data_IF_131994363871
#
_entry.id   IF_131994363871
#
_cell.length_a   1.000
_cell.length_b   1.000
_cell.length_c   1.000
_cell.angle_alpha   90.00
_cell.angle_beta   90.00
_cell.angle_gamma   90.00
#
_symmetry.space_group_name_H-M   'P 1'
#
loop_
_entity.id
_entity.type
_entity.pdbx_description
1 polymer ?
#
# COMPACT_ATOMS: atom_id res chain seq x y z
N UNK A 1 27.66 -7.77 -7.77
CA UNK A 1 26.21 -7.41 -7.68
C UNK A 1 25.87 -8.28 -6.41
N UNK A 2 25.28 -8.34 -4.94
CA UNK A 2 25.64 -9.35 -4.32
C UNK A 2 24.02 -9.50 -4.29
N UNK A 3 23.61 -10.66 -4.43
CA UNK A 3 22.40 -11.24 -4.84
C UNK A 3 21.10 -10.85 -3.83
N UNK A 4 20.21 -10.25 -3.94
CA UNK A 4 19.05 -9.09 -3.00
C UNK A 4 18.79 -10.71 -2.04
N UNK A 5 18.86 -11.98 -2.70
CA UNK A 5 18.20 -12.92 -1.70
C UNK A 5 18.74 -13.40 -0.94
N UNK A 6 20.00 -13.04 -0.55
CA UNK A 6 20.51 -13.37 0.74
C UNK A 6 20.24 -12.68 2.01
N UNK A 7 19.46 -11.37 2.15
CA UNK A 7 19.53 -10.66 3.25
C UNK A 7 17.79 -11.07 3.40
N UNK A 8 16.94 -11.58 2.71
CA UNK A 8 15.62 -12.53 3.12
C UNK A 8 15.68 -13.38 3.80
N UNK A 9 14.34 -13.61 4.78
CA UNK A 9 13.94 -14.24 4.97
C UNK A 9 13.62 -15.84 4.41
N UNK A 10 13.64 -17.35 4.67
CA UNK A 10 13.40 -18.35 3.56
C UNK A 10 11.70 -18.53 3.15
N UNK A 11 11.14 -17.63 4.24
CA UNK A 11 9.49 -17.43 3.90
C UNK A 11 9.45 -16.12 2.66
N UNK A 12 10.01 -16.04 2.26
CA UNK A 12 9.73 -14.73 0.86
C UNK A 12 10.45 -15.21 -0.31
N UNK A 13 11.52 -16.15 -0.33
CA UNK A 13 12.81 -16.97 -1.02
C UNK A 13 11.54 -17.45 -2.47
N UNK A 14 10.82 -17.74 -2.21
CA UNK A 14 9.67 -18.47 -3.25
C UNK A 14 9.05 -17.06 -4.29
N UNK A 15 8.53 -15.98 -3.34
CA UNK A 15 7.53 -14.76 -4.00
C UNK A 15 8.85 -14.19 -4.84
N UNK A 16 10.34 -13.92 -4.77
CA UNK A 16 11.17 -13.12 -5.32
C UNK A 16 11.28 -13.62 -7.09
N UNK A 17 11.04 -15.07 -7.01
CA UNK A 17 11.25 -15.42 -8.63
C UNK A 17 9.89 -15.80 -9.47
N UNK A 18 8.29 -15.18 -9.24
CA UNK A 18 7.73 -15.18 -9.83
C UNK A 18 6.65 -14.10 -10.06
N UNK A 19 6.83 -13.36 -8.90
CA UNK A 19 6.22 -12.17 -8.62
C UNK A 19 6.05 -11.02 -9.55
N UNK A 20 7.74 -10.61 -9.63
CA UNK A 20 7.89 -9.18 -10.60
C UNK A 20 9.67 -9.76 -10.68
N UNK A 21 10.19 -9.22 -11.80
CA UNK A 21 11.62 -8.95 -12.23
C UNK A 21 12.72 -8.80 -11.22
N UNK A 22 13.86 -9.20 -10.92
CA UNK A 22 14.38 -8.78 -9.59
C UNK A 22 15.07 -7.28 -10.05
N UNK A 23 15.15 -6.61 -11.23
CA UNK A 23 15.35 -5.38 -10.96
C UNK A 23 14.43 -4.28 -10.47
N UNK A 24 12.89 -4.80 -10.64
CA UNK A 24 11.74 -4.31 -10.46
C UNK A 24 12.00 -4.15 -8.67
N UNK A 25 11.58 -5.34 -8.27
CA UNK A 25 12.31 -5.84 -6.83
C UNK A 25 13.37 -4.71 -5.86
N UNK A 26 14.76 -4.71 -6.23
CA UNK A 26 15.57 -3.63 -6.25
C UNK A 26 15.09 -2.56 -6.30
N UNK A 27 14.15 -1.91 -7.26
CA UNK A 27 13.65 -0.41 -7.34
C UNK A 27 12.76 -0.52 -6.20
N UNK A 28 11.80 -1.45 -6.19
CA UNK A 28 10.88 -0.84 -4.88
C UNK A 28 11.50 -1.34 -3.45
N UNK A 29 12.90 -2.16 -3.18
CA UNK A 29 13.86 -1.96 -2.17
C UNK A 29 14.27 -0.62 -1.70
N UNK A 30 15.02 -0.02 -2.84
CA UNK A 30 15.28 1.34 -2.64
C UNK A 30 14.89 2.53 -2.39
N UNK A 31 13.43 2.22 -2.84
CA UNK A 31 12.55 3.15 -2.41
C UNK A 31 12.01 2.67 -1.15
N UNK A 32 11.88 2.24 -0.30
CA UNK A 32 11.43 1.94 0.74
C UNK A 32 12.69 1.72 1.99
N UNK A 33 13.80 1.88 1.07
CA UNK A 33 14.89 2.30 2.27
C UNK A 33 15.31 3.29 3.29
N UNK A 34 14.45 4.03 3.02
CA UNK A 34 14.36 5.50 3.30
C UNK A 34 12.92 5.05 4.84
N UNK A 35 12.73 4.13 5.23
CA UNK A 35 11.44 3.92 5.41
C UNK A 35 11.46 3.11 6.89
N UNK A 36 12.56 3.15 8.01
CA UNK A 36 11.50 2.42 9.30
C UNK A 36 12.82 1.11 9.63
N UNK A 37 12.64 0.16 10.00
CA UNK A 37 13.62 -0.55 10.61
C UNK A 37 13.92 -1.91 9.61
N UNK A 38 14.78 -2.66 9.26
CA UNK A 38 15.31 -3.43 8.08
C UNK A 38 13.90 -4.43 8.21
N UNK A 39 13.25 -4.69 9.45
CA UNK A 39 12.48 -5.49 9.74
C UNK A 39 11.03 -4.77 8.71
N UNK A 40 11.08 -3.78 9.40
CA UNK A 40 9.58 -3.21 8.24
C UNK A 40 9.75 -2.85 7.08
N UNK A 41 11.10 -3.20 6.41
CA UNK A 41 11.50 -2.68 4.84
C UNK A 41 11.28 -4.04 4.69
N UNK A 42 11.35 -5.57 5.25
CA UNK A 42 11.26 -6.37 4.68
C UNK A 42 9.85 -6.63 4.48
N UNK A 43 9.16 -6.91 5.26
CA UNK A 43 7.33 -7.01 5.22
C UNK A 43 6.94 -5.76 4.45
N UNK A 44 7.31 -4.48 4.47
CA UNK A 44 6.39 -3.69 3.24
C UNK A 44 7.01 -4.18 1.82
N UNK A 45 8.19 -4.79 1.46
CA UNK A 45 8.71 -5.71 0.33
C UNK A 45 7.67 -7.05 0.42
N UNK A 46 7.84 -7.34 1.15
CA UNK A 46 6.60 -9.03 1.33
C UNK A 46 4.97 -8.31 1.14
N UNK A 47 4.43 -6.96 1.42
CA UNK A 47 3.61 -6.83 1.29
C UNK A 47 2.89 -6.22 -0.30
N UNK A 48 4.42 -5.84 -0.85
CA UNK A 48 4.24 -5.56 -2.16
C UNK A 48 4.65 -6.89 -3.46
N UNK A 49 5.20 -7.84 -2.65
CA UNK A 49 5.19 -9.04 -3.49
C UNK A 49 3.93 -9.71 -3.51
N UNK A 50 3.21 -9.62 -2.82
CA UNK A 50 1.99 -10.12 -2.31
C UNK A 50 0.98 -9.23 -3.28
N UNK A 51 1.14 -8.45 -3.20
CA UNK A 51 -0.29 -7.53 -3.84
C UNK A 51 0.21 -7.91 -5.38
N UNK A 52 1.48 -7.52 -6.39
CA UNK A 52 1.49 -7.92 -7.31
C UNK A 52 1.44 -9.56 -7.94
N UNK A 53 1.37 -10.39 -7.05
CA UNK A 53 0.96 -12.10 -7.13
C UNK A 53 -0.68 -11.54 -7.32
N UNK A 54 -1.34 -11.08 -6.35
CA UNK A 54 -2.29 -11.06 -6.44
C UNK A 54 -3.15 -10.68 -7.59
N UNK A 55 -2.48 -9.49 -8.29
CA UNK A 55 -2.78 -8.70 -9.70
C UNK A 55 -2.86 -10.15 -10.61
N UNK A 56 -1.59 -10.57 -10.51
CA UNK A 56 -1.49 -11.59 -11.57
C UNK A 56 -2.38 -12.49 -11.63
N UNK A 57 -2.74 -13.57 -10.14
CA UNK A 57 -3.69 -13.99 -10.26
C UNK A 57 -5.16 -13.98 -10.45
N UNK A 58 -5.45 -12.94 -10.23
CA UNK A 58 -6.70 -12.16 -10.11
C UNK A 58 -6.61 -11.47 -11.50
N UNK A 59 -7.95 -12.15 -12.31
CA UNK A 59 -8.23 -12.11 -14.41
C UNK A 59 -9.38 -10.42 -14.61
N UNK A 60 -10.06 -10.31 -13.39
CA UNK A 60 -10.70 -9.43 -13.07
C UNK A 60 -10.03 -8.48 -12.62
N UNK A 61 -10.44 -6.83 -13.22
CA UNK A 61 -10.21 -5.67 -12.24
C UNK A 61 -10.84 -5.54 -10.62
N UNK A 62 -9.67 -5.16 -9.93
CA UNK A 62 -10.42 -4.90 -8.73
C UNK A 62 -9.53 -3.80 -8.01
N UNK A 63 -10.09 -2.57 -7.24
CA UNK A 63 -9.15 -2.17 -6.42
C UNK A 63 -9.15 -2.46 -5.39
N UNK A 64 -7.67 -1.75 -4.73
CA UNK A 64 -7.36 -2.08 -3.30
C UNK A 64 -6.69 -1.04 -2.69
N UNK A 65 -6.26 -0.75 -1.46
CA UNK A 65 -5.86 0.15 -0.86
C UNK A 65 -5.46 -0.69 0.54
N UNK A 66 -4.25 -0.55 0.66
CA UNK A 66 -3.32 -0.79 1.98
C UNK A 66 -2.44 0.27 2.83
N UNK A 67 -3.25 -0.16 3.92
CA UNK A 67 -2.27 1.40 4.88
C UNK A 67 -1.37 0.44 5.80
N UNK A 68 -0.09 0.26 5.90
CA UNK A 68 0.95 -0.23 6.28
C UNK A 68 1.32 0.78 7.73
N UNK A 69 1.86 0.56 8.68
CA UNK A 69 2.33 1.21 9.64
C UNK A 69 0.78 2.44 10.59
N UNK A 70 -0.27 1.64 10.33
CA UNK A 70 -1.65 2.19 11.33
C UNK A 70 -1.02 2.09 12.96
N UNK A 71 -1.20 3.39 13.90
CA UNK A 71 -1.27 3.43 14.82
C UNK A 71 -3.23 3.45 15.44
N UNK A 72 -3.03 2.87 16.78
CA UNK A 72 -4.06 2.66 17.67
C UNK A 72 -4.81 4.09 18.01
N UNK A 73 -4.27 5.14 18.27
CA UNK A 73 -4.83 6.39 18.13
C UNK A 73 -5.45 6.95 17.10
N UNK A 74 -5.15 6.69 15.77
CA UNK A 74 -6.22 7.38 14.49
C UNK A 74 -6.93 6.65 14.55
N UNK A 75 -7.26 5.47 15.09
CA UNK A 75 -9.34 4.66 14.68
C UNK A 75 -10.47 5.97 14.59
N UNK A 76 -9.88 6.92 15.77
CA UNK A 76 -11.24 7.65 16.65
C UNK A 76 -11.27 9.13 15.70
N UNK A 77 -10.28 9.13 15.28
CA UNK A 77 -10.30 10.68 13.87
C UNK A 77 -10.06 10.30 12.73
N UNK A 78 -10.00 9.27 12.00
CA UNK A 78 -9.22 8.95 10.73
C UNK A 78 -10.09 7.36 10.41
N UNK A 79 -11.16 6.53 10.75
CA UNK A 79 -11.39 5.56 10.92
C UNK A 79 -13.07 5.37 10.79
N UNK A 80 -13.64 5.33 10.28
CA UNK A 80 -15.37 4.63 9.71
C UNK A 80 -15.04 3.38 9.81
N UNK A 81 -16.33 2.49 9.96
CA UNK A 81 -17.03 0.81 9.53
C UNK A 81 -18.26 0.84 8.97
N UNK A 82 -18.30 0.88 7.44
CA UNK A 82 -19.77 1.74 7.10
C UNK A 82 -20.26 -0.24 6.97
N UNK A 83 -19.34 -1.44 6.81
CA UNK A 83 -19.93 -2.05 6.93
C UNK A 83 -18.95 -2.71 8.16
N UNK A 84 -19.37 -2.99 9.37
CA UNK A 84 -18.50 -4.27 10.23
C UNK A 84 -18.50 -5.30 9.81
N UNK A 85 -19.35 -5.79 9.41
CA UNK A 85 -19.00 -7.22 8.68
C UNK A 85 -17.87 -7.73 7.64
N UNK A 86 -17.66 -6.44 6.92
CA UNK A 86 -16.10 -6.43 6.28
C UNK A 86 -14.93 -6.30 7.14
N UNK A 87 -14.89 -6.19 8.31
CA UNK A 87 -13.40 -6.14 9.37
C UNK A 87 -13.72 -7.43 9.94
N UNK A 88 -13.15 -8.47 8.92
CA UNK A 88 -12.43 -10.10 9.34
C UNK A 88 -11.55 -10.45 10.62
N UNK A 89 -10.83 -8.45 11.19
CA UNK A 89 -10.17 -8.58 11.99
C UNK A 89 -10.01 -9.02 13.52
N UNK A 90 -11.56 -8.05 13.53
CA UNK A 90 -12.21 -7.60 15.32
C UNK A 90 -11.51 -9.04 15.91
N UNK A 91 -12.00 -9.87 15.80
CA UNK A 91 -11.86 -11.24 17.02
C UNK A 91 -10.52 -12.05 16.70
N UNK A 92 -9.37 -11.66 15.42
CA UNK A 92 -8.18 -12.80 15.41
C UNK A 92 -7.20 -12.07 14.75
N UNK A 93 -5.77 -11.58 15.60
CA UNK A 93 -4.79 -11.14 15.11
C UNK A 93 -4.26 -11.76 14.21
N UNK A 94 -4.35 -11.37 12.79
CA UNK A 94 -3.47 -11.81 11.67
C UNK A 94 -2.19 -11.49 11.61
N UNK A 95 -0.86 -11.53 12.05
CA UNK A 95 0.51 -11.75 11.73
C UNK A 95 0.90 -11.63 10.70
N UNK A 96 1.39 -10.83 9.75
CA UNK A 96 2.21 -11.21 8.16
C UNK A 96 3.42 -12.61 8.93
N UNK A 97 4.05 -12.16 9.37
CA UNK A 97 5.12 -12.80 9.60
C UNK A 97 5.12 -14.28 10.37
N UNK A 98 3.62 -14.72 10.92
CA UNK A 98 3.48 -16.09 11.14
C UNK A 98 2.59 -17.05 10.38
N UNK A 99 2.14 -16.43 9.05
CA UNK A 99 1.73 -17.01 8.10
C UNK A 99 2.52 -17.29 6.72
N UNK A 100 1.97 -18.32 6.18
CA UNK A 100 3.10 -18.39 4.59
C UNK A 100 2.32 -17.24 3.51
N UNK A 101 3.20 -17.58 2.92
CA UNK A 101 2.62 -15.91 1.71
C UNK A 101 1.60 -16.72 0.67
N UNK A 102 0.99 -17.49 0.92
CA UNK A 102 0.08 -18.22 0.39
C UNK A 102 -1.11 -18.19 0.88
N UNK A 103 -1.36 -18.38 2.52
CA UNK A 103 -2.12 -17.98 2.79
C UNK A 103 -2.33 -16.83 3.36
N UNK A 104 -1.07 -15.83 3.08
CA UNK A 104 -1.69 -14.02 3.08
C UNK A 104 -2.04 -14.11 2.01
N UNK A 105 -1.70 -14.45 0.50
CA UNK A 105 -2.49 -14.50 -1.18
C UNK A 105 -3.65 -14.73 -0.73
N UNK A 106 -4.01 -15.68 -0.38
CA UNK A 106 -5.49 -16.29 -0.17
C UNK A 106 -6.73 -15.06 0.69
N UNK A 107 -6.07 -15.07 1.86
CA UNK A 107 -6.62 -13.89 2.57
C UNK A 107 -6.71 -12.19 1.75
N UNK A 108 -5.91 -11.80 0.89
CA UNK A 108 -5.70 -10.62 0.14
C UNK A 108 -6.74 -10.94 -0.78
N UNK A 109 -7.26 -11.95 -1.66
CA UNK A 109 -7.97 -12.47 -2.16
C UNK A 109 -9.28 -12.65 -1.88
N UNK A 110 -9.33 -12.63 -0.64
CA UNK A 110 -11.06 -12.16 0.06
C UNK A 110 -11.36 -10.79 -0.20
N UNK A 111 -10.27 -10.20 0.44
CA UNK A 111 -10.43 -8.88 1.12
C UNK A 111 -10.59 -8.07 -0.10
N UNK A 112 -10.06 -8.50 -1.15
CA UNK A 112 -10.08 -7.83 -2.90
C UNK A 112 -11.88 -7.15 -3.10
N UNK A 113 -12.63 -7.90 -2.96
CA UNK A 113 -14.25 -7.56 -2.60
C UNK A 113 -14.48 -6.48 -2.29
N UNK A 114 -13.74 -6.36 -0.71
CA UNK A 114 -14.56 -5.09 0.07
C UNK A 114 -13.68 -3.49 -0.68
N UNK A 115 -14.43 -2.79 -0.84
CA UNK A 115 -14.48 -1.71 -1.86
C UNK A 115 -13.04 -0.44 -0.91
N UNK A 116 -13.13 -0.68 0.26
CA UNK A 116 -12.28 0.30 1.58
C UNK A 116 -10.96 -0.31 2.28
N UNK A 117 -10.54 0.10 2.69
CA UNK A 117 -8.89 0.21 3.13
C UNK A 117 -9.22 -1.13 4.28
N UNK A 118 -7.70 -1.51 4.08
CA UNK A 118 -7.09 -2.88 5.19
C UNK A 118 -5.90 -2.18 5.50
N UNK A 119 -5.89 -2.26 6.88
CA UNK A 119 -5.16 -1.40 8.06
C UNK A 119 -4.45 -2.71 8.63
N UNK A 120 -2.90 -2.44 8.62
CA UNK A 120 -1.86 -3.13 9.48
C UNK A 120 -1.19 -2.33 10.63
N UNK A 121 -0.81 -2.76 11.37
CA UNK A 121 -0.16 -1.82 12.34
C UNK A 121 1.88 -2.30 11.69
N UNK A 122 2.36 -0.97 12.72
CA UNK A 122 3.79 -1.18 12.24
C UNK A 122 4.37 -2.71 12.76
N UNK A 123 3.79 -3.25 13.20
CA UNK A 123 4.64 -4.46 13.14
C UNK A 123 4.00 -5.70 12.58
N UNK A 124 3.26 -5.53 11.49
CA UNK A 124 3.06 -6.15 10.57
C UNK A 124 1.54 -7.01 11.05
N UNK A 125 0.88 -6.59 12.22
CA UNK A 125 -0.70 -7.59 11.87
C UNK A 125 -1.24 -6.83 11.46
N UNK A 126 -2.51 -7.06 10.57
CA UNK A 126 -3.89 -6.76 10.40
C UNK A 126 -4.88 -6.58 10.67
N UNK A 127 -4.93 -5.79 11.42
CA UNK A 127 -6.01 -4.84 12.44
C UNK A 127 -7.30 -4.68 12.12
N UNK A 128 -7.51 -3.98 10.95
CA UNK A 128 -8.89 -4.34 10.16
C UNK A 128 -8.99 -3.91 8.89
N UNK A 129 -10.20 -4.19 8.48
CA UNK A 129 -10.61 -4.36 7.19
C UNK A 129 -11.58 -3.94 6.63
N UNK A 130 -12.23 -3.41 5.50
CA UNK A 130 -14.06 -2.75 5.26
C UNK A 130 -13.65 -1.20 5.88
N UNK A 131 -12.00 -0.10 6.01
CA UNK A 131 -12.35 0.79 6.75
C UNK A 131 -12.16 1.47 5.42
N UNK A 132 -13.54 2.69 5.48
CA UNK A 132 -13.32 4.07 5.27
C UNK A 132 -12.41 5.05 6.05
N UNK A 133 -11.55 5.27 5.21
CA UNK A 133 -11.11 6.66 5.97
C UNK A 133 -11.05 8.51 5.79
N UNK A 134 -11.18 8.49 6.98
CA UNK A 134 -11.92 9.73 7.48
C UNK A 134 -10.89 10.95 7.35
N UNK A 135 -11.17 12.09 7.18
CA UNK A 135 -10.58 13.34 7.34
C UNK A 135 -9.39 13.15 6.38
N UNK A 136 -9.37 12.86 5.72
CA UNK A 136 -8.25 12.41 4.84
C UNK A 136 -7.75 14.05 3.89
N UNK A 137 -9.06 14.90 3.68
CA UNK A 137 -9.08 16.08 3.30
C UNK A 137 -7.55 16.39 2.07
N UNK A 138 -7.97 15.50 0.84
CA UNK A 138 -6.95 15.34 -0.15
C UNK A 138 -6.53 16.96 -0.96
N UNK A 139 -7.65 18.09 -0.66
CA UNK A 139 -7.72 19.03 -1.18
C UNK A 139 -6.46 19.97 -0.27
N UNK A 140 -6.96 20.13 0.79
CA UNK A 140 -5.84 20.63 2.18
C UNK A 140 -4.38 20.23 2.04
N UNK A 141 -3.68 18.77 1.96
CA UNK A 141 -2.70 18.24 1.56
C UNK A 141 -2.12 18.57 0.23
N UNK A 142 -2.93 18.68 -0.75
CA UNK A 142 -2.32 19.12 -2.02
C UNK A 142 -2.31 20.69 -1.91
N UNK A 143 -2.53 21.47 -1.11
CA UNK A 143 -1.85 22.93 -0.78
C UNK A 143 -0.88 22.95 -0.09
N UNK A 144 -0.62 21.92 1.01
CA UNK A 144 0.54 21.89 1.82
C UNK A 144 1.91 21.32 1.07
N UNK A 145 1.46 20.52 0.11
CA UNK A 145 2.50 19.66 -0.66
C UNK A 145 3.35 20.17 -1.62
N UNK A 146 2.42 21.10 -2.68
CA UNK A 146 2.46 21.76 -3.41
C UNK A 146 2.58 23.03 -3.74
N UNK A 147 3.52 23.96 -3.87
CA UNK A 147 3.08 25.68 -3.47
C UNK A 147 2.95 25.87 -5.00
N UNK A 148 2.55 24.99 -5.93
CA UNK A 148 1.93 26.03 -7.26
C UNK A 148 0.53 25.71 -7.86
N UNK A 149 0.29 26.24 -9.16
CA UNK A 149 -0.91 26.08 -9.49
C UNK A 149 -0.93 24.56 -10.21
N UNK A 150 -1.83 23.96 -9.21
CA UNK A 150 -2.08 22.45 -10.51
C UNK A 150 -3.55 22.57 -11.02
N UNK A 151 -3.72 22.38 -11.95
CA UNK A 151 -5.10 22.28 -12.42
C UNK A 151 -6.07 21.22 -11.96
N UNK A 152 -6.02 20.15 -11.35
CA UNK A 152 -6.66 18.99 -10.32
C UNK A 152 -5.36 18.58 -9.39
N UNK A 153 -6.78 17.59 -8.43
CA UNK A 153 -5.80 16.76 -7.94
C UNK A 153 -4.85 16.02 -7.76
N UNK A 154 -5.86 15.39 -9.03
CA UNK A 154 -4.45 13.97 -9.55
C UNK A 154 -3.31 14.72 -9.88
N UNK A 155 -3.09 16.02 -10.81
CA UNK A 155 -1.78 16.72 -11.19
C UNK A 155 -0.96 16.73 -10.08
N UNK A 156 -1.81 18.16 -8.62
CA UNK A 156 -1.04 18.26 -7.86
C UNK A 156 -0.45 17.43 -6.56
N UNK A 157 -0.80 16.09 -6.92
CA UNK A 157 -0.15 14.81 -5.92
C UNK A 157 0.95 14.11 -7.10
N UNK A 158 1.12 14.67 -8.13
CA UNK A 158 2.25 14.45 -9.29
C UNK A 158 1.29 12.65 -9.74
N UNK A 159 0.26 12.68 -10.02
CA UNK A 159 0.28 11.32 -10.41
C UNK A 159 -0.09 11.57 -12.52
N UNK A 160 0.69 10.66 -13.14
CA UNK A 160 0.73 10.70 -14.36
C UNK A 160 -0.39 10.23 -15.37
N UNK A 161 -1.73 9.99 -14.73
CA UNK A 161 -3.04 9.65 -15.24
C UNK A 161 -4.04 10.34 -13.75
N UNK A 162 -5.23 11.11 -14.74
CA UNK A 162 -6.34 11.09 -13.49
C UNK A 162 -6.64 9.95 -13.21
N UNK A 163 -6.92 10.11 -11.46
CA UNK A 163 -7.63 9.27 -10.71
C UNK A 163 -8.33 9.65 -9.87
N UNK A 164 -9.00 8.86 -8.87
CA UNK A 164 -10.44 9.06 -8.16
C UNK A 164 -10.12 8.66 -6.65
N UNK A 165 -11.35 8.65 -6.07
CA UNK A 165 -11.32 9.24 -4.33
C UNK A 165 -10.48 8.13 -3.59
N UNK A 166 -10.20 6.70 -4.49
CA UNK A 166 -9.30 5.89 -3.67
C UNK A 166 -7.69 6.58 -3.73
N UNK A 167 -7.02 6.90 -4.89
CA UNK A 167 -5.95 7.31 -5.08
C UNK A 167 -5.59 8.54 -4.00
N UNK A 168 -6.89 9.71 -3.93
CA UNK A 168 -6.72 10.68 -3.63
C UNK A 168 -6.95 10.67 -1.65
N UNK A 169 -7.21 9.83 -1.83
CA UNK A 169 -7.73 9.08 -0.17
C UNK A 169 -6.28 8.59 0.46
N UNK A 170 -5.73 7.80 -0.37
CA UNK A 170 -4.29 7.09 0.07
C UNK A 170 -3.36 7.81 -0.32
N UNK A 171 -3.18 8.52 -1.20
CA UNK A 171 -2.18 9.75 -0.77
C UNK A 171 -1.98 10.85 0.14
N UNK A 172 -3.25 11.41 0.23
CA UNK A 172 -3.18 12.15 1.67
C UNK A 172 -2.98 11.62 2.78
N UNK A 173 -3.56 10.16 2.81
CA UNK A 173 -3.27 9.09 4.10
C UNK A 173 -1.68 9.34 4.27
N UNK A 174 -0.88 8.62 3.36
CA UNK A 174 0.18 8.63 3.78
C UNK A 174 0.95 10.26 3.87
N UNK A 175 0.72 11.04 3.66
CA UNK A 175 0.84 12.45 4.32
C UNK A 175 0.35 12.81 5.85
N UNK A 176 -0.92 12.46 6.11
CA UNK A 176 -1.21 13.25 7.30
C UNK A 176 -1.29 12.24 7.86
N UNK A 177 -0.63 10.72 8.38
CA UNK A 177 -0.52 9.16 8.94
C UNK A 177 0.48 9.14 8.79
N UNK A 178 1.55 10.52 9.03
CA UNK A 178 3.28 10.31 9.00
C UNK A 178 3.69 9.07 9.95
N UNK A 179 4.50 8.04 8.65
CA UNK A 179 5.47 6.86 8.86
C UNK A 179 4.38 5.84 8.33
N UNK A 180 3.33 6.13 7.54
CA UNK A 180 2.39 4.78 7.15
C UNK A 180 3.21 4.74 5.36
N UNK A 181 3.17 3.35 5.47
CA UNK A 181 3.30 3.14 3.53
C UNK A 181 1.67 2.66 3.07
N UNK A 182 1.39 3.52 1.69
CA UNK A 182 0.18 2.95 1.12
C UNK A 182 0.69 2.31 0.08
N UNK A 183 -0.23 1.31 -0.51
CA UNK A 183 -0.35 0.21 -1.59
C UNK A 183 -1.73 0.69 -2.04
N UNK A 184 -1.86 0.80 -3.35
CA UNK A 184 -2.89 1.08 -4.17
C UNK A 184 -3.05 0.19 -5.13
N UNK A 185 -4.06 -0.48 -5.57
CA UNK A 185 -4.34 -1.10 -6.87
C UNK A 185 -5.46 -0.31 -7.38
N UNK A 186 -5.16 0.22 -8.30
CA UNK A 186 -6.29 0.62 -9.37
C UNK A 186 -7.16 -0.40 -10.02
N UNK A 187 -8.27 -0.45 -9.74
CA UNK A 187 -9.45 -0.71 -10.26
C UNK A 187 -9.40 -0.87 -12.18
N UNK A 188 -9.61 0.19 -12.65
CA UNK A 188 -9.63 1.01 -13.81
C UNK A 188 -8.33 0.48 -14.38
N UNK A 189 -7.22 0.79 -14.21
CA UNK A 189 -5.75 0.80 -15.15
C UNK A 189 -4.96 -0.12 -14.56
N UNK A 190 -5.08 -1.24 -13.47
CA UNK A 190 -4.71 -2.29 -12.48
C UNK A 190 -2.70 -1.61 -12.72
N UNK A 191 -2.87 -0.62 -12.16
CA UNK A 191 -1.69 -0.13 -11.60
C UNK A 191 -1.23 -0.31 -10.14
N UNK A 192 -0.45 -0.75 -9.72
CA UNK A 192 -0.24 -0.96 -8.14
C UNK A 192 1.03 0.20 -8.32
N UNK A 193 0.41 1.35 -6.66
CA UNK A 193 1.39 2.19 -6.43
C UNK A 193 1.56 2.27 -5.22
N UNK A 194 2.51 2.77 -4.34
CA UNK A 194 3.38 2.51 -3.26
C UNK A 194 3.42 4.17 -3.01
N UNK A 195 2.99 4.56 -1.85
CA UNK A 195 3.24 5.53 -1.23
C UNK A 195 3.69 6.63 0.04
N UNK A 196 4.33 7.23 -0.16
CA UNK A 196 5.17 7.43 1.79
C UNK A 196 5.10 8.96 1.97
N UNK A 197 4.45 9.62 2.79
CA UNK A 197 4.57 11.02 3.14
C UNK A 197 4.00 12.21 2.09
N UNK A 198 3.22 11.54 1.45
CA UNK A 198 2.47 12.35 0.06
C UNK A 198 3.10 11.96 -1.51
N UNK A 199 4.01 11.19 -1.07
CA UNK A 199 4.58 11.32 -2.52
C UNK A 199 5.06 9.59 -3.03
N UNK A 200 4.54 9.55 -4.72
CA UNK A 200 4.43 8.23 -5.22
C UNK A 200 5.78 7.76 -5.02
N UNK A 201 6.10 6.97 -4.34
CA UNK A 201 7.69 6.33 -3.68
C UNK A 201 7.84 5.23 -4.91
N UNK A 202 7.03 4.57 -5.45
CA UNK A 202 7.11 3.65 -6.64
C UNK A 202 5.69 3.34 -7.09
N UNK A 203 5.49 3.38 -8.69
CA UNK A 203 4.30 2.97 -9.45
C UNK A 203 4.73 1.80 -10.61
N UNK A 204 3.65 1.11 -10.89
CA UNK A 204 4.20 0.28 -12.10
C UNK A 204 3.74 0.65 -13.34
N UNK A 205 3.33 1.86 -13.11
CA UNK A 205 3.27 2.84 -14.49
C UNK A 205 4.67 3.57 -14.73
N UNK A 206 5.44 3.58 -15.41
CA UNK A 206 6.82 3.27 -16.06
C UNK A 206 6.92 5.44 -16.51
N UNK A 207 7.67 5.89 -15.62
CA UNK A 207 7.29 7.60 -15.40
C UNK A 207 6.97 8.29 -14.64
N UNK A 208 5.69 7.45 -14.43
CA UNK A 208 5.29 7.92 -13.14
C UNK A 208 5.86 8.45 -11.51
N UNK A 209 7.05 8.13 -11.47
CA UNK A 209 7.92 8.36 -10.30
C UNK A 209 9.15 9.09 -10.31
N UNK A 210 8.69 10.88 -10.07
CA UNK A 210 9.76 11.75 -10.26
C UNK A 210 11.05 11.41 -9.42
N UNK A 211 12.04 11.73 -9.63
CA UNK A 211 13.25 11.67 -9.66
C UNK A 211 13.28 13.45 -9.22
N UNK A 212 13.37 13.57 -7.75
CA UNK A 212 13.76 15.19 -7.42
C UNK A 212 15.09 15.20 -7.83
#
# INVERSE_FOLDING_TARGET
MKPLFRFFPRYMRSMFLFASPLWEQSLVMSSLQSSGTERQQQEKMRMYLLLRRLMKKRRSSFGMLVVYGWKQQWFKDYASFPDATQNVFHEKAYQLEKHSSEHTLELLMQLSHFDDAVLISQQGILIASGVYLENMKPKEVAQEIASGKADDLSDAFGFARKVHARHLAGIACSYRLQGTTVYIISEEQRILRILENGKIIYSSLSGEVRSD
#
